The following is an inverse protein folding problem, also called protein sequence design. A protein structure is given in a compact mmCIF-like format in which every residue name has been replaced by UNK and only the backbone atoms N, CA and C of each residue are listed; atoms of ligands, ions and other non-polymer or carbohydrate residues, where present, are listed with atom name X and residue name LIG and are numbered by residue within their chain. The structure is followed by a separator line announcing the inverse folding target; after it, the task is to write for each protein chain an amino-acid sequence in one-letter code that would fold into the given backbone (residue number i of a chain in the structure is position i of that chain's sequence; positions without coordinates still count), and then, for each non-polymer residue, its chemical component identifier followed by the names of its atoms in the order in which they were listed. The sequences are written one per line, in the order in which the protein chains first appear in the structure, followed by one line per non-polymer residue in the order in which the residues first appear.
data_IF_031841268406
#
_entry.id   IF_031841268406
#
_cell.length_a   1.000
_cell.length_b   1.000
_cell.length_c   1.000
_cell.angle_alpha   90.00
_cell.angle_beta   90.00
_cell.angle_gamma   90.00
#
_symmetry.space_group_name_H-M   'P 1'
#
loop_
_entity.id
_entity.type
_entity.pdbx_description
1 polymer ?
#
# COMPACT_ATOMS: atom_id res chain seq x y z
N UNK A 1 0.15 10.12 15.04
CA UNK A 1 0.52 9.15 13.29
C UNK A 1 2.12 9.16 13.08
N UNK A 2 2.43 7.84 13.28
CA UNK A 2 4.05 7.40 12.72
C UNK A 2 3.97 6.54 11.27
N UNK A 3 4.70 7.06 10.30
CA UNK A 3 5.29 6.67 9.06
C UNK A 3 6.64 5.86 9.20
N UNK A 4 6.77 4.53 8.65
CA UNK A 4 7.79 4.08 8.84
C UNK A 4 7.79 3.41 7.11
N UNK A 5 8.86 4.06 6.44
CA UNK A 5 9.25 3.12 5.37
C UNK A 5 10.06 1.79 5.73
N UNK A 6 9.95 1.05 4.56
CA UNK A 6 10.07 -0.54 4.11
C UNK A 6 10.92 -0.73 3.09
N UNK A 7 9.96 -0.17 2.03
CA UNK A 7 10.37 0.03 0.45
C UNK A 7 10.20 1.54 -0.08
N UNK A 8 11.03 1.72 -1.12
CA UNK A 8 10.78 2.80 -1.67
C UNK A 8 11.33 3.00 -3.03
N UNK A 9 11.61 1.68 -3.85
CA UNK A 9 12.60 1.42 -4.54
C UNK A 9 11.28 1.42 -6.11
N UNK A 10 11.14 2.05 -7.14
CA UNK A 10 10.06 1.79 -7.66
C UNK A 10 10.48 0.45 -9.13
N UNK A 11 9.69 0.04 -9.21
CA UNK A 11 9.63 -0.79 -10.79
C UNK A 11 10.18 -2.39 -10.59
N UNK A 12 11.30 -2.22 -9.75
CA UNK A 12 12.17 -3.59 -9.67
C UNK A 12 12.74 -3.19 -7.99
N UNK A 13 12.67 -5.04 -7.48
CA UNK A 13 13.59 -3.95 -6.46
C UNK A 13 14.83 -5.11 -6.55
N UNK A 14 16.16 -4.16 -6.20
CA UNK A 14 17.70 -3.87 -6.72
C UNK A 14 18.65 -4.05 -5.52
N UNK A 15 19.34 -5.48 -5.40
CA UNK A 15 20.00 -5.72 -3.99
C UNK A 15 21.31 -5.18 -4.06
N UNK A 16 21.97 -4.50 -4.91
CA UNK A 16 22.86 -3.39 -5.21
C UNK A 16 23.45 -2.79 -4.09
N UNK A 17 24.81 -2.68 -3.77
CA UNK A 17 25.80 -1.93 -2.79
C UNK A 17 25.46 -0.78 -3.08
N UNK A 18 24.69 0.18 -4.17
CA UNK A 18 24.50 1.48 -4.43
C UNK A 18 23.25 2.35 -4.27
N UNK A 19 22.24 0.81 -3.71
CA UNK A 19 20.98 1.52 -3.26
C UNK A 19 21.10 0.97 -1.25
N UNK A 20 21.62 0.67 -0.90
CA UNK A 20 22.10 0.85 0.15
C UNK A 20 21.16 1.73 1.40
N UNK A 21 21.57 2.86 0.98
CA UNK A 21 21.12 4.38 1.18
C UNK A 21 19.33 4.59 1.66
N UNK A 22 18.78 3.87 0.78
CA UNK A 22 17.34 4.09 0.73
C UNK A 22 16.58 2.82 0.92
N UNK A 23 17.63 1.52 0.36
CA UNK A 23 17.39 0.43 -0.21
C UNK A 23 16.37 -0.25 -0.84
N UNK A 24 16.42 -1.21 -1.72
CA UNK A 24 16.36 -1.85 -2.62
C UNK A 24 14.61 -2.87 -2.63
N UNK A 25 14.34 -2.20 -1.49
CA UNK A 25 12.77 -2.89 -1.83
C UNK A 25 12.01 -1.83 -2.04
N UNK A 26 10.89 -2.38 -2.74
CA UNK A 26 9.57 -1.71 -3.53
C UNK A 26 8.52 -0.94 -2.87
N UNK A 27 8.07 -0.30 -2.83
CA UNK A 27 6.78 0.21 -2.47
C UNK A 27 6.11 -0.39 -1.15
N UNK A 28 6.57 0.01 0.03
CA UNK A 28 5.90 -0.36 1.34
C UNK A 28 5.98 0.59 2.23
N UNK A 29 4.73 1.10 2.91
CA UNK A 29 4.60 2.01 4.47
C UNK A 29 3.95 1.35 5.09
N UNK A 30 4.48 1.57 6.54
CA UNK A 30 3.43 1.20 7.44
C UNK A 30 3.58 2.54 8.02
N UNK A 31 1.64 2.55 8.20
CA UNK A 31 1.85 3.83 9.29
C UNK A 31 1.13 3.37 10.51
N UNK A 32 2.10 3.38 11.84
CA UNK A 32 0.97 3.92 12.90
C UNK A 32 0.10 4.81 13.56
N UNK A 33 -0.92 4.57 13.56
CA UNK A 33 -1.69 5.53 14.54
C UNK A 33 -1.80 5.92 16.10
N UNK A 34 -2.10 6.74 16.34
CA UNK A 34 -2.10 7.12 17.81
C UNK A 34 -2.48 6.08 18.82
N UNK A 35 -3.59 5.30 18.11
CA UNK A 35 -4.26 4.00 19.20
C UNK A 35 -4.02 2.86 19.10
N UNK A 36 -2.35 2.79 18.17
CA UNK A 36 -1.74 1.78 18.14
C UNK A 36 -2.03 0.76 16.79
N UNK A 37 -3.46 1.06 16.55
CA UNK A 37 -3.46 0.30 15.22
C UNK A 37 -2.25 0.85 14.01
N UNK A 38 -2.10 -0.36 12.87
CA UNK A 38 -1.91 -0.14 11.96
C UNK A 38 -2.55 -0.09 10.40
N UNK A 39 -1.94 0.90 9.39
CA UNK A 39 -2.13 0.48 7.91
C UNK A 39 -0.82 0.24 7.13
N UNK A 40 -1.22 -0.41 6.13
CA UNK A 40 0.06 -0.62 5.20
C UNK A 40 -0.34 -0.04 3.87
N UNK A 41 0.48 0.90 2.91
CA UNK A 41 0.48 1.56 2.04
C UNK A 41 1.26 1.06 1.24
N UNK A 42 0.48 0.01 -0.37
CA UNK A 42 1.16 -1.01 -0.87
C UNK A 42 2.18 -2.40 -0.03
N UNK A 43 2.23 -3.47 -1.00
CA UNK A 43 2.86 -4.24 -0.69
C UNK A 43 3.99 -5.04 -1.84
N UNK A 44 4.30 -3.73 -2.31
CA UNK A 44 5.67 -4.35 -2.35
C UNK A 44 6.78 -5.11 -1.59
N UNK A 45 7.87 -5.14 -2.14
CA UNK A 45 8.78 -6.54 -1.48
C UNK A 45 9.48 -5.83 -0.04
N UNK A 46 9.08 -4.45 0.09
CA UNK A 46 9.13 -3.84 1.38
C UNK A 46 8.30 -4.90 2.72
N UNK A 47 6.97 -5.27 2.12
CA UNK A 47 5.90 -6.24 3.12
C UNK A 47 6.59 -7.48 3.71
N UNK A 48 8.04 -7.76 3.01
CA UNK A 48 8.45 -9.32 3.26
C UNK A 48 8.81 -8.99 4.70
N UNK A 49 10.00 -7.90 4.62
CA UNK A 49 10.28 -7.52 6.12
C UNK A 49 9.77 -7.16 7.32
N UNK A 50 8.89 -5.78 6.32
CA UNK A 50 7.51 -5.49 7.64
C UNK A 50 7.11 -6.62 8.15
N UNK A 51 6.58 -7.73 7.32
CA UNK A 51 6.26 -8.95 8.27
C UNK A 51 6.80 -9.61 9.21
N UNK A 52 7.92 -9.60 9.06
CA UNK A 52 8.96 -10.30 10.10
C UNK A 52 9.24 -9.22 11.65
N UNK A 53 9.26 -8.07 10.91
CA UNK A 53 9.45 -7.38 12.08
C UNK A 53 8.21 -7.34 13.42
N UNK A 54 6.56 -6.98 12.45
CA UNK A 54 5.81 -7.19 13.54
C UNK A 54 5.40 -8.70 14.02
N UNK A 55 6.44 -9.73 13.64
CA UNK A 55 6.22 -10.95 13.97
C UNK A 55 6.82 -10.72 15.56
N UNK A 56 8.15 -10.51 14.98
CA UNK A 56 9.37 -10.23 16.11
C UNK A 56 8.94 -9.32 17.08
N UNK A 57 7.86 -8.05 17.04
CA UNK A 57 7.24 -7.38 18.12
C UNK A 57 6.03 -7.88 19.13
N UNK A 58 5.98 -9.14 18.72
CA UNK A 58 5.09 -9.77 19.84
C UNK A 58 2.98 -9.27 19.83
N UNK A 59 2.94 -8.78 18.96
CA UNK A 59 1.96 -7.70 19.28
C UNK A 59 0.32 -8.63 18.71
N UNK A 60 -0.34 -9.32 19.62
CA UNK A 60 -1.41 -9.59 19.80
C UNK A 60 -2.63 -8.65 18.79
N UNK A 61 -2.23 -7.28 18.96
CA UNK A 61 -2.78 -6.28 18.83
C UNK A 61 -3.19 -6.50 17.10
N UNK A 62 -2.48 -6.61 16.56
CA UNK A 62 -2.71 -6.71 14.99
C UNK A 62 -3.08 -7.69 13.93
N UNK A 63 -4.27 -8.35 14.93
CA UNK A 63 -5.81 -9.12 14.59
C UNK A 63 -6.23 -8.63 12.96
N UNK A 64 -6.16 -7.49 12.79
CA UNK A 64 -6.49 -6.85 11.60
C UNK A 64 -5.54 -5.67 11.12
N UNK A 65 -5.59 -5.75 10.11
CA UNK A 65 -4.24 -5.74 9.02
C UNK A 65 -5.31 -4.93 7.65
N UNK A 66 -4.79 -3.55 7.86
CA UNK A 66 -5.66 -3.23 6.46
C UNK A 66 -4.68 -2.56 5.46
N UNK A 67 -4.22 -3.06 3.94
CA UNK A 67 -2.97 -3.32 3.11
C UNK A 67 -3.97 -2.36 2.05
N UNK A 68 -3.40 -0.98 2.01
CA UNK A 68 -4.23 0.21 0.68
C UNK A 68 -3.20 -0.23 -0.36
N UNK A 69 -3.59 -0.05 -1.65
CA UNK A 69 -3.00 -0.57 -2.85
C UNK A 69 -3.27 0.52 -3.16
N UNK A 70 -2.77 1.68 -4.43
CA UNK A 70 -2.37 2.67 -4.77
C UNK A 70 -2.60 2.11 -6.36
N UNK A 71 -2.13 1.07 -6.49
CA UNK A 71 -2.76 0.37 -8.10
C UNK A 71 -2.13 -1.27 -8.06
N UNK A 72 -2.11 -2.02 -9.11
CA UNK A 72 -1.45 -3.12 -8.77
C UNK A 72 -0.37 -3.65 -9.95
N UNK A 73 0.46 -2.97 -9.99
CA UNK A 73 1.61 -3.05 -10.95
C UNK A 73 2.32 -4.10 -9.75
N UNK A 74 3.13 -4.60 -10.36
CA UNK A 74 4.34 -6.11 -9.95
C UNK A 74 4.73 -5.30 -8.69
N UNK A 75 5.43 -4.27 -8.55
CA UNK A 75 6.45 -3.57 -7.70
C UNK A 75 5.74 -3.40 -6.58
N UNK A 76 3.98 -2.94 -6.57
CA UNK A 76 3.03 -3.02 -5.67
C UNK A 76 2.70 -4.16 -4.89
N UNK A 77 2.61 -5.03 -5.65
CA UNK A 77 1.86 -6.17 -4.67
C UNK A 77 2.52 -7.35 -4.69
N UNK A 78 3.88 -7.81 -5.50
CA UNK A 78 4.13 -8.71 -5.56
C UNK A 78 5.13 -9.33 -4.31
N UNK A 79 5.75 -8.60 -2.92
CA UNK A 79 5.53 -8.82 -1.79
C UNK A 79 4.80 -9.32 -0.90
N UNK A 80 3.53 -9.90 -1.32
CA UNK A 80 2.58 -10.05 -0.30
C UNK A 80 2.11 -11.50 -0.38
N UNK A 81 2.98 -11.95 -1.33
CA UNK A 81 3.43 -13.55 -1.49
C UNK A 81 3.81 -13.85 -0.60
N UNK A 82 4.85 -13.44 0.19
CA UNK A 82 5.86 -13.12 0.88
C UNK A 82 5.42 -12.55 2.27
N UNK A 83 4.38 -12.11 2.53
CA UNK A 83 3.80 -11.29 3.91
C UNK A 83 3.34 -13.00 5.06
N UNK A 84 4.58 -12.88 5.35
CA UNK A 84 4.26 -14.43 6.66
C UNK A 84 2.95 -14.21 7.54
N UNK A 85 2.13 -12.74 8.35
CA UNK A 85 1.35 -13.05 8.52
C UNK A 85 0.11 -13.34 7.55
N UNK A 86 0.73 -13.22 6.33
CA UNK A 86 -0.86 -14.02 5.75
C UNK A 86 -1.17 -15.52 5.66
N UNK A 87 -0.01 -15.69 6.76
CA UNK A 87 -0.42 -17.49 6.78
C UNK A 87 -0.72 -18.22 8.29
N UNK A 88 -0.91 -16.59 9.35
CA UNK A 88 -1.30 -16.94 10.23
C UNK A 88 -2.97 -16.67 10.30
N UNK A 89 -3.53 -17.88 10.45
CA UNK A 89 -4.60 -18.22 10.71
C UNK A 89 -5.95 -16.95 11.64
N UNK A 90 -5.32 -16.56 12.35
CA UNK A 90 -5.82 -15.27 13.79
C UNK A 90 -5.27 -14.20 13.25
N UNK A 91 -5.15 -13.63 12.04
CA UNK A 91 -5.42 -12.59 11.31
C UNK A 91 -6.34 -12.34 10.05
N UNK A 92 -6.60 -11.32 10.27
CA UNK A 92 -7.94 -10.81 8.82
C UNK A 92 -7.10 -9.70 8.40
N UNK A 93 -6.91 -9.82 7.40
CA UNK A 93 -6.05 -8.69 6.55
C UNK A 93 -7.28 -8.66 5.44
N UNK A 94 -7.52 -7.02 5.22
CA UNK A 94 -8.11 -6.64 4.46
C UNK A 94 -7.19 -5.80 3.29
N UNK A 95 -7.11 -6.08 2.25
CA UNK A 95 -6.55 -5.96 0.96
C UNK A 95 -7.85 -4.82 -0.10
N UNK A 96 -7.22 -3.37 -0.07
CA UNK A 96 -8.21 -2.28 -0.46
C UNK A 96 -7.18 -1.80 -1.43
N UNK A 97 -8.42 -1.07 -2.52
CA UNK A 97 -8.30 0.29 -3.60
C UNK A 97 -9.17 1.16 -3.43
N UNK A 98 -9.19 1.98 -2.57
CA UNK A 98 -9.92 2.91 -2.95
C UNK A 98 -10.14 4.58 -3.92
N UNK A 99 -11.43 4.61 -4.47
CA UNK A 99 -11.13 5.78 -5.40
C UNK A 99 -12.23 5.22 -6.13
N UNK A 100 -12.92 6.00 -7.36
CA UNK A 100 -13.84 5.71 -8.55
C UNK A 100 -12.99 5.97 -9.63
N UNK A 101 -14.01 5.22 -10.87
CA UNK A 101 -13.33 5.17 -11.98
C UNK A 101 -11.79 4.31 -12.57
N UNK A 102 -12.17 3.16 -11.56
CA UNK A 102 -10.83 2.10 -11.60
C UNK A 102 -10.90 1.23 -13.29
N UNK A 103 -9.97 1.41 -13.57
CA UNK A 103 -9.49 0.27 -14.87
C UNK A 103 -9.46 -1.07 -14.51
N UNK A 104 -9.27 -1.36 -12.89
CA UNK A 104 -8.50 -2.46 -12.59
C UNK A 104 -9.48 -3.56 -12.25
N UNK A 105 -9.49 -4.84 -12.55
CA UNK A 105 -10.61 -5.58 -12.60
C UNK A 105 -10.71 -5.83 -11.08
N UNK A 106 -11.09 -6.82 -10.89
CA UNK A 106 -11.56 -7.43 -9.32
C UNK A 106 -10.40 -7.62 -8.89
N UNK A 107 -9.78 -7.19 -7.36
CA UNK A 107 -8.82 -7.18 -6.33
C UNK A 107 -8.63 -8.82 -6.64
N UNK A 108 -9.77 -9.66 -5.84
CA UNK A 108 -9.46 -10.80 -5.71
C UNK A 108 -9.00 -11.76 -6.92
N UNK A 109 -9.54 -11.07 -8.08
CA UNK A 109 -8.63 -12.05 -9.56
C UNK A 109 -7.71 -11.51 -9.75
N UNK A 110 -7.21 -10.60 -9.27
CA UNK A 110 -5.77 -10.14 -9.41
C UNK A 110 -4.63 -11.18 -8.65
N UNK A 111 -5.18 -11.04 -7.08
CA UNK A 111 -4.23 -11.52 -6.13
C UNK A 111 -4.45 -13.49 -6.70
N UNK A 112 -5.62 -13.99 -7.16
CA UNK A 112 -5.18 -15.23 -7.38
C UNK A 112 -4.89 -15.48 -8.77
N UNK A 113 -4.80 -14.47 -9.79
CA UNK A 113 -3.99 -14.81 -10.56
C UNK A 113 -2.35 -15.18 -10.27
N UNK A 114 -1.48 -13.91 -9.88
CA UNK A 114 -0.75 -14.34 -9.43
C UNK A 114 0.08 -15.80 -8.53
N UNK A 115 -1.39 -16.21 -7.74
CA UNK A 115 -0.88 -17.01 -6.73
C UNK A 115 -1.24 -18.34 -7.55
N UNK A 116 -1.56 -18.23 -8.94
CA UNK A 116 -1.71 -19.38 -9.37
C UNK A 116 -0.23 -20.85 -9.35
N UNK A 117 -0.57 -22.30 -9.56
CA UNK A 117 0.60 -22.98 -9.42
C UNK A 117 1.89 -22.63 -10.23
N UNK A 118 1.41 -22.13 -11.63
CA UNK A 118 2.63 -21.48 -12.77
C UNK A 118 3.01 -20.20 -12.16
N UNK A 119 3.04 -19.87 -11.21
CA UNK A 119 3.62 -18.65 -11.04
C UNK A 119 4.17 -18.46 -8.88
N UNK A 120 3.15 -19.56 -8.56
CA UNK A 120 3.08 -19.40 -6.94
C UNK A 120 2.84 -20.76 -6.05
N UNK A 121 3.63 -21.54 -5.05
CA UNK A 121 2.96 -22.80 -5.00
C UNK A 121 1.80 -22.96 -4.08
N UNK A 122 1.32 -21.82 -3.90
CA UNK A 122 0.34 -21.53 -2.70
C UNK A 122 -0.70 -21.04 -2.79
N UNK A 123 -1.90 -21.43 -3.21
CA UNK A 123 -2.73 -20.65 -4.30
C UNK A 123 -3.89 -19.83 -2.83
N UNK A 124 -4.16 -19.01 -3.74
CA UNK A 124 -4.80 -18.15 -2.82
C UNK A 124 -5.83 -17.98 -1.23
N UNK A 125 -6.37 -19.21 -1.65
CA UNK A 125 -7.56 -19.94 -1.10
C UNK A 125 -6.76 -20.97 -0.31
N UNK A 126 -5.57 -21.15 0.10
CA UNK A 126 -4.87 -21.67 0.67
C UNK A 126 -4.16 -20.94 1.63
N UNK A 127 -4.26 -19.75 1.57
CA UNK A 127 -3.14 -18.89 2.45
C UNK A 127 -4.02 -18.64 4.32
N UNK A 128 -3.31 -18.56 4.89
CA UNK A 128 -4.18 -19.16 6.17
C UNK A 128 -4.66 -18.00 7.01
N UNK A 129 -4.39 -16.82 6.60
CA UNK A 129 -5.39 -15.58 7.37
C UNK A 129 -6.86 -15.48 6.77
N UNK A 130 -7.88 -14.93 6.91
CA UNK A 130 -8.71 -14.53 6.52
C UNK A 130 -8.61 -13.09 5.47
N UNK A 131 -8.94 -13.16 4.41
CA UNK A 131 -8.87 -12.30 3.35
C UNK A 131 -10.32 -11.52 3.39
N UNK A 132 -10.40 -10.33 2.84
CA UNK A 132 -11.30 -9.31 2.38
C UNK A 132 -10.61 -8.74 1.21
N UNK A 133 -11.01 -8.43 0.65
CA UNK A 133 -11.02 -7.52 -0.95
C UNK A 133 -12.06 -6.65 -0.58
N UNK A 134 -11.40 -5.24 -0.77
CA UNK A 134 -12.41 -3.74 -0.39
C UNK A 134 -12.13 -3.27 -1.57
N UNK A 135 -13.19 -3.04 -2.63
CA UNK A 135 -12.84 -2.07 -3.54
C UNK A 135 -14.20 -0.85 -3.40
N UNK A 136 -14.53 -0.21 -2.40
CA UNK A 136 -15.45 0.94 -2.49
C UNK A 136 -15.05 1.74 -3.99
N UNK A 137 -16.18 2.27 -4.46
CA UNK A 137 -16.84 3.30 -5.72
C UNK A 137 -16.90 4.22 -4.77
N UNK A 138 -16.09 4.95 -3.85
CA UNK A 138 -16.01 6.00 -3.28
C UNK A 138 -14.39 6.86 -3.03
N UNK A 139 -14.30 8.03 -2.96
CA UNK A 139 -13.53 8.80 -3.00
C UNK A 139 -12.88 9.03 -1.46
N UNK A 140 -13.99 8.88 -0.87
CA UNK A 140 -13.71 9.35 0.84
C UNK A 140 -14.56 8.48 2.15
N UNK A 141 -13.54 8.16 2.53
CA UNK A 141 -14.15 7.25 3.93
C UNK A 141 -13.56 7.59 5.18
N UNK A 142 -14.85 7.63 6.09
CA UNK A 142 -13.86 7.69 7.51
C UNK A 142 -14.42 6.59 8.52
N UNK A 143 -13.40 6.27 8.55
CA UNK A 143 -13.22 5.31 9.40
C UNK A 143 -14.13 5.70 10.55
N UNK A 144 -15.08 5.12 11.63
CA UNK A 144 -15.69 5.19 12.88
C UNK A 144 -14.78 5.98 13.59
N UNK A 145 -13.46 5.40 14.08
CA UNK A 145 -12.40 6.29 14.75
C UNK A 145 -11.58 7.33 14.15
N UNK A 146 -12.15 8.09 13.72
CA UNK A 146 -11.87 9.51 13.13
C UNK A 146 -10.79 9.53 12.31
N UNK A 147 -10.20 8.94 11.80
CA UNK A 147 -9.14 8.59 10.44
C UNK A 147 -9.85 8.87 9.55
N UNK A 148 -9.88 9.83 8.65
CA UNK A 148 -9.96 10.12 7.67
C UNK A 148 -9.18 9.96 6.76
N UNK A 149 -9.99 9.25 5.21
CA UNK A 149 -9.31 8.75 4.02
C UNK A 149 -9.63 9.36 2.98
N UNK A 150 -9.01 10.23 1.95
CA UNK A 150 -9.66 10.52 0.53
C UNK A 150 -8.49 9.86 -0.64
N UNK A 151 -8.90 9.62 -1.17
CA UNK A 151 -8.58 9.23 -2.96
C UNK A 151 -8.92 9.74 -3.85
N UNK A 152 -7.50 9.85 -4.78
CA UNK A 152 -7.43 10.52 -5.87
C UNK A 152 -7.07 10.04 -6.90
N UNK A 153 -7.78 9.61 -7.88
CA UNK A 153 -6.50 9.45 -9.10
C UNK A 153 -6.04 9.90 -9.76
N UNK A 154 -4.51 10.03 -10.33
CA UNK A 154 -3.75 10.34 -10.89
C UNK A 154 -3.63 9.76 -12.50
N UNK A 155 -2.48 10.99 -12.77
CA UNK A 155 -1.94 10.26 -14.58
C UNK A 155 -0.92 9.25 -14.06
N UNK A 156 -0.91 8.01 -14.24
CA UNK A 156 -0.22 6.89 -14.78
C UNK A 156 -1.17 5.70 -15.48
N UNK A 157 0.10 5.03 -16.35
CA UNK A 157 -0.66 3.67 -17.08
C UNK A 157 -1.45 2.64 -16.19
N UNK A 158 -2.50 2.66 -16.84
CA UNK A 158 -3.54 1.42 -16.03
C UNK A 158 -4.59 2.82 -15.02
N UNK A 159 -3.75 3.48 -14.55
CA UNK A 159 -4.05 4.27 -13.01
C UNK A 159 -3.97 4.41 -12.08
N UNK A 160 -3.86 5.00 -11.02
CA UNK A 160 -2.94 5.18 -9.69
C UNK A 160 -3.89 6.14 -9.13
N UNK A 161 -3.87 5.43 -7.49
CA UNK A 161 -4.75 6.18 -6.50
C UNK A 161 -3.34 6.41 -5.90
N UNK A 162 -3.60 8.34 -5.15
CA UNK A 162 -2.66 9.05 -4.12
C UNK A 162 -3.92 9.00 -3.04
N UNK A 163 -3.55 9.09 -1.82
CA UNK A 163 -4.43 8.87 -0.62
C UNK A 163 -3.73 9.63 0.26
N UNK A 164 -5.03 10.87 1.05
CA UNK A 164 -4.55 11.49 2.00
C UNK A 164 -5.32 11.04 3.40
N UNK A 165 -4.32 10.76 3.94
CA UNK A 165 -4.55 10.13 5.46
C UNK A 165 -4.77 11.33 6.35
N UNK A 166 -5.94 11.31 7.09
CA UNK A 166 -6.44 12.45 8.55
C UNK A 166 -6.52 11.10 9.74
N UNK A 167 -5.51 11.76 10.46
CA UNK A 167 -5.66 11.61 12.30
C UNK A 167 -5.59 12.63 12.81
N UNK A 168 -6.77 13.15 13.64
CA UNK A 168 -7.06 14.54 14.38
C UNK A 168 -6.13 15.51 13.47
N UNK A 169 -5.57 16.35 13.99
CA UNK A 169 -4.75 17.41 13.42
C UNK A 169 -3.75 17.02 12.32
N UNK A 170 -3.11 15.63 12.08
CA UNK A 170 -2.09 14.93 11.50
C UNK A 170 -2.69 14.42 9.98
N UNK A 171 -2.11 14.90 8.85
CA UNK A 171 -1.87 14.49 7.52
C UNK A 171 -1.08 13.94 6.86
N UNK A 172 -1.01 12.90 6.53
CA UNK A 172 -0.30 12.14 5.26
C UNK A 172 -0.77 12.64 4.06
N UNK A 173 -0.14 12.36 2.89
CA UNK A 173 -0.28 12.07 1.72
C UNK A 173 0.65 10.96 1.14
N UNK A 174 0.08 10.39 0.36
CA UNK A 174 1.19 9.40 -0.21
C UNK A 174 0.74 8.86 -1.89
N UNK A 175 1.58 9.90 -2.87
CA UNK A 175 1.30 9.63 -3.72
C UNK A 175 2.52 9.07 -4.84
N UNK A 176 2.05 7.63 -4.96
CA UNK A 176 3.57 7.16 -6.24
C UNK A 176 2.82 7.05 -7.45
N UNK A 177 4.31 6.47 -8.31
CA UNK A 177 3.76 6.45 -9.98
C UNK A 177 2.59 7.63 -10.22
N UNK A 178 3.34 9.00 -10.22
CA UNK A 178 2.81 9.69 -10.52
C UNK A 178 3.68 10.46 -12.10
N UNK A 179 3.08 10.43 -12.89
CA UNK A 179 3.57 11.19 -14.38
C UNK A 179 3.02 12.26 -14.37
N UNK A 180 3.39 13.20 -14.31
CA UNK A 180 3.50 14.72 -14.90
C UNK A 180 3.29 14.74 -16.07
N UNK A 181 2.21 15.44 -17.13
CA UNK A 181 2.25 15.50 -18.47
C UNK A 181 3.08 17.26 -18.75
N UNK A 182 3.00 17.80 -19.29
CA UNK A 182 3.38 19.23 -19.74
C UNK A 182 2.71 19.82 -18.33
N UNK A 183 2.15 19.79 -17.40
CA UNK A 183 1.74 20.08 -16.13
C UNK A 183 1.48 19.35 -14.99
N UNK A 184 1.61 19.96 -14.00
CA UNK A 184 1.79 19.15 -12.94
C UNK A 184 0.14 18.50 -12.57
N UNK A 185 0.13 17.70 -12.45
CA UNK A 185 -1.16 16.90 -12.06
C UNK A 185 -1.92 17.45 -10.99
N UNK A 186 -2.91 18.02 -11.30
CA UNK A 186 -3.72 18.89 -10.41
C UNK A 186 -4.21 18.53 -9.27
N UNK A 187 -4.90 16.76 -9.47
CA UNK A 187 -5.17 16.12 -8.27
C UNK A 187 -4.60 15.72 -7.67
N UNK A 188 -3.58 15.55 -8.05
CA UNK A 188 -1.84 15.37 -6.60
C UNK A 188 -1.81 16.53 -5.98
N UNK A 189 -1.76 17.77 -6.67
CA UNK A 189 -1.72 19.13 -6.06
C UNK A 189 -2.80 19.08 -5.04
N UNK A 190 -4.42 19.59 -5.38
CA UNK A 190 -5.18 18.97 -4.62
C UNK A 190 -5.37 18.37 -3.23
N UNK A 191 -4.90 17.18 -3.60
CA UNK A 191 -4.88 15.98 -2.50
C UNK A 191 -3.71 16.27 -1.75
N UNK A 192 -2.46 17.26 -1.96
CA UNK A 192 -1.39 17.12 -1.31
C UNK A 192 -1.37 18.58 -0.83
N UNK A 193 -2.65 19.48 -0.14
CA UNK A 193 -2.91 20.71 -0.01
C UNK A 193 -2.56 20.34 1.59
N UNK A 194 -1.62 21.76 2.25
CA UNK A 194 -1.90 21.23 3.58
C UNK A 194 -1.34 20.18 4.66
N UNK A 195 -0.73 19.51 3.74
CA UNK A 195 -0.21 17.82 4.57
C UNK A 195 0.93 18.30 5.38
N UNK A 196 1.22 17.71 6.48
CA UNK A 196 1.96 17.42 7.11
C UNK A 196 3.33 16.86 6.60
N UNK A 197 2.37 15.73 5.62
CA UNK A 197 3.80 14.98 5.09
C UNK A 197 3.55 14.28 3.87
N UNK A 198 4.28 14.62 2.85
CA UNK A 198 4.23 14.31 1.57
C UNK A 198 5.04 13.32 1.15
N UNK A 199 4.35 12.01 0.64
CA UNK A 199 5.26 10.83 0.30
C UNK A 199 5.21 10.71 -1.31
N UNK A 200 5.91 11.36 -2.14
CA UNK A 200 5.76 11.79 -3.54
C UNK A 200 6.93 11.10 -4.22
N UNK A 201 6.42 10.21 -6.11
CA UNK A 201 6.99 9.72 -6.69
C UNK A 201 8.60 10.71 -7.08
N UNK A 202 9.89 9.83 -7.00
CA UNK A 202 10.72 10.96 -7.42
C UNK A 202 11.95 9.65 -8.14
N UNK A 203 11.20 8.73 -8.93
CA UNK A 203 12.09 8.03 -9.89
C UNK A 203 12.67 8.71 -10.82
N UNK A 204 12.43 9.34 -11.17
CA UNK A 204 12.95 10.58 -12.61
C UNK A 204 13.49 12.13 -12.06
N UNK A 205 14.18 11.91 -11.85
CA UNK A 205 15.01 13.99 -11.57
C UNK A 205 15.18 14.94 -13.15
N UNK A 206 14.44 16.00 -12.73
CA UNK A 206 14.29 17.23 -13.80
C UNK A 206 15.60 16.93 -14.72
#
# INVERSE_FOLDING_TARGET
MKVTFYGTRGSIPVPDREFVQFGGNTSCILITFSTGRIAILDAGTGIRKLGNDLLAASHEQYDNIIVGLSHTHWDHIQGFLFFKLANDPRRHITLAICGKGRATKDLESVFATTMQDDYFPVALDKIGAKLTFWQPDTSEYIHPRGIGIVASKHNHPGGAYGYRITEGDKTLVYCTDVEHGDEIDSNVVALSKDADLLIHDAQYTP
#
